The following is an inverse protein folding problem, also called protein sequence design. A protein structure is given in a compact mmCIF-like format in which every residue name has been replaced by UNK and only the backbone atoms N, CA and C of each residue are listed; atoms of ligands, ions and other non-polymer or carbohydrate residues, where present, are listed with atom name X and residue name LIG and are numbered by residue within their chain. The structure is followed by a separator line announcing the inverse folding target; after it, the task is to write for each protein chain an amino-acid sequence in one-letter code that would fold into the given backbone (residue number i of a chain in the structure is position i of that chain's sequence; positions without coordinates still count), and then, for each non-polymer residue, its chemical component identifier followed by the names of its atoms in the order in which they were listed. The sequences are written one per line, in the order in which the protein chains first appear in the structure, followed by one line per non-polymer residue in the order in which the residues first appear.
data_IF_647429073015
#
_entry.id   IF_647429073015
#
_cell.length_a   1.000
_cell.length_b   1.000
_cell.length_c   1.000
_cell.angle_alpha   90.00
_cell.angle_beta   90.00
_cell.angle_gamma   90.00
#
_symmetry.space_group_name_H-M   'P 1'
#
loop_
_entity.id
_entity.type
_entity.pdbx_description
1 polymer ?
#
# COMPACT_ATOMS: atom_id res chain seq x y z
N UNK A 1 49.42 -30.74 -4.83
CA UNK A 1 49.26 -30.79 -3.26
C UNK A 1 48.51 -29.76 -2.94
N UNK A 2 47.52 -29.46 -2.27
CA UNK A 2 47.18 -28.20 -1.11
C UNK A 2 47.37 -26.60 -1.41
N UNK A 3 46.53 -25.97 -1.36
CA UNK A 3 45.47 -25.67 -0.62
C UNK A 3 44.83 -24.15 -0.55
N UNK A 4 43.13 -24.51 -0.67
CA UNK A 4 42.37 -23.01 -0.69
C UNK A 4 42.92 -21.98 0.30
N UNK A 5 42.62 -20.80 -0.16
CA UNK A 5 42.22 -19.36 0.14
C UNK A 5 41.13 -18.79 -0.33
N UNK A 6 39.72 -19.65 -0.09
CA UNK A 6 38.60 -18.46 0.12
C UNK A 6 38.71 -17.18 1.48
N UNK A 7 38.47 -15.78 0.11
CA UNK A 7 37.77 -14.79 0.77
C UNK A 7 36.63 -14.53 0.20
N UNK A 8 35.53 -14.65 0.73
CA UNK A 8 34.39 -14.16 0.53
C UNK A 8 34.61 -12.88 0.95
N UNK A 9 34.79 -11.77 0.01
CA UNK A 9 34.02 -10.32 0.51
C UNK A 9 32.55 -10.22 0.32
N UNK A 10 32.14 -10.79 1.58
CA UNK A 10 30.31 -10.23 1.93
C UNK A 10 30.78 -9.04 2.44
N UNK A 11 30.73 -8.24 1.48
CA UNK A 11 30.29 -6.29 2.28
C UNK A 11 29.05 -5.42 1.11
N UNK A 12 27.92 -5.76 2.14
CA UNK A 12 27.00 -4.39 2.67
C UNK A 12 26.54 -4.25 1.37
N UNK A 13 25.51 -4.57 0.75
CA UNK A 13 24.41 -4.64 0.06
C UNK A 13 23.12 -4.14 1.63
N UNK A 14 23.11 -3.99 2.16
CA UNK A 14 22.06 -3.88 2.89
C UNK A 14 20.64 -3.79 2.01
N UNK A 15 19.59 -4.39 2.66
CA UNK A 15 18.45 -3.89 2.34
C UNK A 15 18.09 -2.59 2.49
N UNK A 16 18.12 -1.63 0.97
CA UNK A 16 17.52 -0.21 1.07
C UNK A 16 16.38 -0.58 1.98
N UNK A 17 16.09 -0.41 3.48
CA UNK A 17 15.29 0.12 3.80
C UNK A 17 14.04 0.75 3.28
N UNK A 18 12.70 -0.15 3.01
CA UNK A 18 11.70 0.56 2.35
C UNK A 18 11.15 1.61 3.00
N UNK A 19 11.52 2.82 2.26
CA UNK A 19 11.04 4.21 2.74
C UNK A 19 10.28 4.23 3.67
N UNK A 20 10.60 4.21 5.02
CA UNK A 20 9.01 4.22 5.72
C UNK A 20 8.09 5.37 5.21
N UNK A 21 6.92 4.90 5.11
CA UNK A 21 5.72 5.63 4.49
C UNK A 21 5.84 6.46 5.70
N UNK A 22 5.14 7.78 5.40
CA UNK A 22 4.53 8.47 6.25
C UNK A 22 2.99 8.53 6.82
N UNK A 23 2.61 8.48 8.31
CA UNK A 23 1.23 8.26 8.67
C UNK A 23 0.47 8.80 7.95
N UNK A 24 0.35 9.85 7.34
CA UNK A 24 -0.65 10.43 6.27
C UNK A 24 -0.52 9.65 5.14
N UNK A 25 0.23 9.38 4.61
CA UNK A 25 0.26 8.56 3.30
C UNK A 25 -0.06 7.26 3.13
N UNK A 26 0.07 6.38 4.37
CA UNK A 26 -0.33 5.10 5.14
C UNK A 26 -1.77 5.21 5.22
N UNK A 27 -2.37 6.25 5.71
CA UNK A 27 -3.44 6.63 5.71
C UNK A 27 -4.46 6.82 4.31
N UNK A 28 -3.93 7.46 3.46
CA UNK A 28 -4.45 7.85 1.82
C UNK A 28 -4.55 6.76 1.05
N UNK A 29 -3.15 5.58 1.24
CA UNK A 29 -3.59 4.78 0.57
C UNK A 29 -4.84 3.70 0.96
N UNK A 30 -4.82 3.52 2.30
CA UNK A 30 -5.73 2.69 2.70
C UNK A 30 -7.43 3.68 2.38
N UNK A 31 -7.34 5.02 2.58
CA UNK A 31 -8.22 5.81 2.02
C UNK A 31 -8.90 5.73 0.56
N UNK A 32 -7.94 5.50 -0.10
CA UNK A 32 -8.19 5.30 -1.53
C UNK A 32 -8.53 3.70 -2.10
N UNK A 33 -8.15 2.97 -0.84
CA UNK A 33 -8.63 1.84 -1.74
C UNK A 33 -9.37 0.61 -0.74
N UNK A 34 -10.47 1.79 0.27
CA UNK A 34 -11.59 1.33 0.78
C UNK A 34 -12.68 0.80 -0.12
N UNK A 35 -12.77 1.52 -1.59
CA UNK A 35 -13.78 0.68 -2.54
C UNK A 35 -13.27 -0.60 -3.30
N UNK A 36 -12.03 -1.12 -3.17
CA UNK A 36 -11.61 -2.23 -3.82
C UNK A 36 -11.68 -3.38 -2.27
N UNK A 37 -11.72 -2.67 -0.60
CA UNK A 37 -11.85 -3.55 0.29
C UNK A 37 -13.55 -3.97 0.15
N UNK A 38 -14.22 -3.05 -0.34
CA UNK A 38 -15.84 -3.40 -0.70
C UNK A 38 -16.25 -3.54 -1.96
N UNK A 39 -14.96 -4.57 -2.59
CA UNK A 39 -15.01 -5.67 -3.72
C UNK A 39 -15.43 -4.94 -5.32
N UNK A 40 -14.96 -3.50 -5.16
CA UNK A 40 -15.03 -3.09 -6.82
C UNK A 40 -14.44 -3.20 -7.90
N UNK A 41 -13.38 -3.77 -7.62
CA UNK A 41 -12.44 -4.27 -8.49
C UNK A 41 -12.24 -5.99 -9.01
N UNK A 42 -12.76 -6.33 -9.42
CA UNK A 42 -12.89 -7.69 -9.91
C UNK A 42 -10.79 -7.63 -10.54
N UNK A 43 -10.56 -9.26 -9.57
CA UNK A 43 -8.84 -9.50 -9.46
C UNK A 43 -8.23 -8.90 -8.64
N UNK A 44 -8.17 -7.67 -7.74
CA UNK A 44 -8.06 -7.09 -7.09
C UNK A 44 -8.60 -7.14 -5.46
N UNK A 45 -8.06 -7.36 -4.74
CA UNK A 45 -8.63 -7.53 -3.09
C UNK A 45 -7.58 -6.61 -2.33
N UNK A 46 -7.66 -6.00 -1.29
CA UNK A 46 -7.43 -4.91 -0.82
C UNK A 46 -7.93 -5.78 0.97
N UNK A 47 -7.25 -5.89 1.48
CA UNK A 47 -7.19 -5.88 3.31
C UNK A 47 -6.40 -4.78 3.77
N UNK A 48 -7.15 -3.68 4.58
CA UNK A 48 -6.82 -2.57 5.21
C UNK A 48 -5.57 -3.07 6.44
N UNK A 49 -6.17 -4.20 7.41
CA UNK A 49 -5.30 -4.44 9.32
C UNK A 49 -3.64 -4.10 8.91
N UNK A 50 -2.83 -5.20 7.70
CA UNK A 50 -1.02 -4.80 7.51
C UNK A 50 -0.91 -3.76 7.30
N UNK A 51 -1.60 -2.78 6.93
CA UNK A 51 -1.21 -1.41 7.06
C UNK A 51 -2.02 -0.44 7.55
N UNK A 52 -2.63 -1.20 8.60
CA UNK A 52 -3.33 -0.38 9.90
C UNK A 52 -1.58 -0.61 10.65
N UNK A 53 -1.46 -1.76 10.60
CA UNK A 53 -0.18 -2.26 11.52
C UNK A 53 0.68 -1.18 11.34
N UNK A 54 1.31 -0.54 10.32
CA UNK A 54 2.15 0.11 10.13
C UNK A 54 2.10 1.62 10.68
N UNK A 55 1.07 2.01 11.60
CA UNK A 55 0.19 3.32 12.25
C UNK A 55 0.77 2.39 13.46
N UNK A 56 0.15 1.26 13.83
CA UNK A 56 0.02 0.96 15.48
C UNK A 56 -0.71 -0.26 15.73
N UNK A 57 -0.21 -1.06 16.36
CA UNK A 57 -0.97 -2.20 16.99
C UNK A 57 -2.39 -1.45 17.21
N UNK A 58 -3.52 -2.95 16.45
CA UNK A 58 -5.13 -2.93 16.75
C UNK A 58 -5.98 -1.56 16.65
N UNK A 59 -5.61 -0.34 15.88
CA UNK A 59 -6.13 0.11 14.96
C UNK A 59 -6.72 0.35 14.31
N UNK A 60 -8.02 0.86 14.00
CA UNK A 60 -9.32 0.75 12.98
C UNK A 60 -8.76 1.57 11.93
N UNK A 61 -9.90 1.03 10.60
CA UNK A 61 -10.30 2.69 10.18
C UNK A 61 -10.68 3.75 10.71
N UNK A 62 -11.64 2.87 10.98
CA UNK A 62 -12.46 4.45 12.04
C UNK A 62 -11.23 5.02 13.06
N UNK A 63 -10.93 4.79 13.61
CA UNK A 63 -9.72 5.66 14.59
C UNK A 63 -8.70 6.00 13.36
N UNK A 64 -8.46 5.77 12.23
CA UNK A 64 -7.58 6.47 11.57
C UNK A 64 -8.12 7.60 11.09
N UNK A 65 -9.30 7.14 10.69
CA UNK A 65 -10.60 8.19 9.86
C UNK A 65 -10.95 9.44 10.64
N UNK A 66 -10.93 9.02 12.27
CA UNK A 66 -10.66 10.32 12.88
C UNK A 66 -9.96 11.09 13.21
N UNK A 67 -8.39 10.70 13.36
CA UNK A 67 -7.13 11.02 13.71
C UNK A 67 -6.51 11.60 12.64
N UNK A 68 -6.45 11.08 11.32
CA UNK A 68 -5.91 11.79 10.18
C UNK A 68 -7.24 12.05 9.30
N UNK A 69 -8.28 13.07 9.53
CA UNK A 69 -9.31 13.29 9.12
C UNK A 69 -9.07 13.83 7.69
N UNK A 70 -8.16 14.56 7.82
CA UNK A 70 -7.75 15.64 6.59
C UNK A 70 -7.58 14.45 5.13
N UNK A 71 -6.05 14.10 5.27
CA UNK A 71 -5.98 12.51 4.58
C UNK A 71 -6.71 11.64 3.94
N UNK A 72 -7.18 11.26 5.32
CA UNK A 72 -8.42 10.18 4.83
C UNK A 72 -9.57 10.99 3.80
N UNK A 73 -10.01 11.84 4.27
CA UNK A 73 -11.31 12.26 3.22
C UNK A 73 -10.92 12.80 2.11
N UNK A 74 -9.31 13.31 2.01
CA UNK A 74 -8.72 13.54 1.00
C UNK A 74 -8.98 12.75 -0.01
N UNK A 75 -8.24 11.90 -0.04
CA UNK A 75 -7.83 10.65 -0.63
C UNK A 75 -9.07 9.67 -0.70
N UNK A 76 -10.07 9.35 0.17
CA UNK A 76 -11.14 8.59 0.31
C UNK A 76 -12.25 9.54 -0.83
N UNK A 77 -12.36 11.40 -1.26
CA UNK A 77 -12.93 12.00 -1.72
C UNK A 77 -11.95 11.61 -3.49
N UNK A 78 -10.83 11.45 -3.27
CA UNK A 78 -9.92 11.36 -4.69
C UNK A 78 -10.57 10.39 -5.18
N UNK A 79 -10.60 9.15 -4.64
CA UNK A 79 -10.83 8.27 -5.42
C UNK A 79 -12.66 8.11 -6.12
N UNK A 80 -13.44 8.67 -4.77
CA UNK A 80 -14.70 8.87 -5.34
C UNK A 80 -14.93 9.63 -6.65
N UNK A 81 -13.81 10.94 -6.71
CA UNK A 81 -14.23 11.75 -7.54
C UNK A 81 -13.53 10.99 -9.25
N UNK A 82 -12.50 10.10 -8.99
CA UNK A 82 -12.07 9.28 -10.22
C UNK A 82 -13.51 8.14 -10.40
N UNK A 83 -13.91 7.89 -9.68
CA UNK A 83 -15.18 6.81 -10.00
C UNK A 83 -16.67 7.95 -10.55
N UNK A 84 -16.74 8.78 -10.52
CA UNK A 84 -17.30 10.10 -10.63
C UNK A 84 -17.23 9.90 -12.21
N UNK A 85 -16.08 10.80 -12.39
CA UNK A 85 -15.36 11.21 -13.68
C UNK A 85 -15.60 10.38 -14.80
N UNK A 86 -14.46 9.32 -14.32
CA UNK A 86 -14.07 8.38 -15.46
C UNK A 86 -14.85 6.50 -15.15
N UNK A 87 -15.75 6.66 -14.10
CA UNK A 87 -16.09 5.57 -14.31
C UNK A 87 -15.43 4.40 -13.34
N UNK A 88 -15.84 3.03 -12.51
CA UNK A 88 -15.27 1.91 -11.89
C UNK A 88 -14.28 1.44 -12.72
N UNK A 89 -14.35 1.33 -13.94
CA UNK A 89 -12.84 0.40 -14.77
C UNK A 89 -11.86 1.36 -14.49
N UNK A 90 -11.88 2.73 -14.62
CA UNK A 90 -10.51 2.99 -15.15
C UNK A 90 -10.02 3.69 -13.37
N UNK A 91 -10.87 3.57 -12.21
CA UNK A 91 -10.61 3.70 -11.47
C UNK A 91 -9.70 2.35 -10.93
N UNK A 92 -10.26 1.17 -11.26
CA UNK A 92 -9.46 -0.13 -10.92
C UNK A 92 -8.51 -0.57 -12.02
N UNK A 93 -8.43 0.45 -13.63
CA UNK A 93 -7.14 0.32 -14.40
C UNK A 93 -5.98 0.83 -13.59
N UNK A 94 -6.13 2.31 -12.76
CA UNK A 94 -5.67 3.40 -11.77
C UNK A 94 -4.96 2.31 -10.70
N UNK A 95 -5.30 1.71 -10.11
CA UNK A 95 -5.50 0.88 -8.91
C UNK A 95 -4.39 0.00 -9.34
N UNK A 96 -4.55 -0.66 -10.77
CA UNK A 96 -3.61 -1.72 -10.79
C UNK A 96 -2.11 -1.06 -11.53
N UNK A 97 -2.44 -0.32 -12.15
CA UNK A 97 -1.34 0.44 -12.84
C UNK A 97 -0.72 1.36 -11.69
N UNK A 98 -1.20 1.83 -11.05
CA UNK A 98 -0.34 2.98 -9.90
C UNK A 98 0.41 1.73 -9.00
N UNK A 99 -0.59 1.16 -8.15
CA UNK A 99 -0.06 0.32 -6.96
C UNK A 99 0.39 -1.12 -7.21
N UNK A 100 -0.10 -1.52 -8.59
CA UNK A 100 0.89 -2.82 -8.71
C UNK A 100 2.32 -2.34 -9.43
N UNK A 101 2.65 -1.65 -9.84
CA UNK A 101 4.09 -0.92 -9.86
C UNK A 101 5.06 -0.81 -9.03
N UNK A 102 4.33 -1.11 -7.18
CA UNK A 102 5.06 -0.82 -6.21
C UNK A 102 5.82 -1.55 -5.84
N UNK A 103 6.69 -1.36 -5.12
CA UNK A 103 7.87 -2.65 -4.11
C UNK A 103 6.84 -3.23 -3.75
N UNK A 104 7.85 -4.77 -3.53
CA UNK A 104 6.92 -6.01 -2.48
C UNK A 104 6.70 -5.57 -1.27
N UNK A 105 5.87 -5.84 -0.71
CA UNK A 105 5.56 -4.84 0.79
C UNK A 105 5.27 -3.80 0.84
N UNK A 106 5.46 -3.12 -0.06
CA UNK A 106 5.06 -1.61 0.16
C UNK A 106 3.77 -0.79 0.63
N UNK A 107 2.71 -1.76 -0.03
CA UNK A 107 1.57 -1.85 -0.07
C UNK A 107 0.54 -3.38 0.69
N UNK A 108 1.13 -3.85 1.74
CA UNK A 108 0.74 -4.84 2.47
C UNK A 108 -0.44 -5.14 2.87
N UNK A 109 -1.17 -6.32 2.28
CA UNK A 109 -2.61 -6.70 2.62
C UNK A 109 -3.56 -6.22 0.71
N UNK A 110 -2.68 -5.38 -0.30
CA UNK A 110 -3.24 -5.34 -1.20
C UNK A 110 -2.74 -6.71 -2.76
N UNK A 111 -3.80 -6.97 -2.72
CA UNK A 111 -3.31 -8.18 -4.02
C UNK A 111 -3.61 -7.94 -5.29
N UNK A 112 -3.32 -8.34 -6.28
CA UNK A 112 -3.19 -7.60 -7.99
C UNK A 112 -3.40 -9.11 -8.79
N UNK A 113 -4.46 -10.07 -9.48
CA UNK A 113 -4.46 -11.16 -9.82
C UNK A 113 -4.15 -11.19 -11.45
#
# INVERSE_FOLDING_TARGET
MTALAVALLAGATGPASAASMKPGDIVGAIAFLMRVEAGACPGITFDPTPMLGMLGPGLTVAQIRSQYRSDFLMSYNEAGSRVASEGMPAYCDFVASFFGRARPGEFPGLVIR
#
